data_IF_199945729161
#
_entry.id   IF_199945729161
#
_cell.length_a   1.000
_cell.length_b   1.000
_cell.length_c   1.000
_cell.angle_alpha   90.00
_cell.angle_beta   90.00
_cell.angle_gamma   90.00
#
_symmetry.space_group_name_H-M   'P 1'
#
loop_
_entity.id
_entity.type
_entity.pdbx_description
1 polymer ?
#
# COMPACT_ATOMS: atom_id res chain seq x y z
N UNK A 1 -20.21 32.91 -12.11
CA UNK A 1 -18.98 32.29 -11.31
C UNK A 1 -19.31 30.84 -11.46
N UNK A 2 -18.18 30.39 -12.03
CA UNK A 2 -18.36 28.40 -12.57
C UNK A 2 -17.52 28.43 -10.97
N UNK A 3 -18.19 27.84 -10.25
CA UNK A 3 -16.98 26.84 -8.99
C UNK A 3 -16.39 25.80 -9.46
N UNK A 4 -15.02 25.84 -9.55
CA UNK A 4 -13.42 25.15 -9.78
C UNK A 4 -13.53 24.22 -8.81
N UNK A 5 -14.64 22.86 -9.22
CA UNK A 5 -15.12 22.24 -8.11
C UNK A 5 -14.33 20.66 -8.86
N UNK A 6 -13.82 20.95 -10.09
CA UNK A 6 -13.20 19.74 -10.75
C UNK A 6 -11.26 19.38 -10.32
N UNK A 7 -11.16 19.90 -9.87
CA UNK A 7 -9.46 19.93 -9.01
C UNK A 7 -9.62 19.56 -7.05
N UNK A 8 -9.12 18.99 -6.87
CA UNK A 8 -8.72 18.18 -5.45
C UNK A 8 -7.23 18.40 -5.34
N UNK A 9 -6.79 18.73 -4.54
CA UNK A 9 -5.15 18.96 -4.34
C UNK A 9 -4.96 18.60 -2.81
N UNK A 10 -4.29 17.57 -2.95
CA UNK A 10 -3.46 17.26 -1.27
C UNK A 10 -1.68 17.77 -1.41
N UNK A 11 -1.60 18.36 -0.39
CA UNK A 11 0.01 18.69 -0.37
C UNK A 11 0.53 17.59 1.07
N UNK A 12 1.60 17.33 1.06
CA UNK A 12 2.63 16.40 1.94
C UNK A 12 3.72 16.44 1.79
N UNK A 13 4.66 17.08 2.30
CA UNK A 13 6.07 17.24 2.51
C UNK A 13 6.54 17.51 0.59
N UNK A 14 7.67 16.64 0.12
CA UNK A 14 7.40 16.53 -1.24
C UNK A 14 6.94 16.19 -1.79
N UNK A 15 5.62 15.89 -1.52
CA UNK A 15 4.40 15.37 -2.53
C UNK A 15 3.12 16.19 -2.45
N UNK A 16 2.53 16.50 -3.92
CA UNK A 16 1.92 17.50 -4.26
C UNK A 16 0.84 15.79 -5.06
N UNK A 17 -0.42 16.10 -4.49
CA UNK A 17 -1.45 15.25 -5.06
C UNK A 17 -2.65 15.93 -5.82
N UNK A 18 -2.43 15.78 -7.15
CA UNK A 18 -3.95 16.56 -7.88
C UNK A 18 -4.59 15.29 -8.32
N UNK A 19 -6.21 15.40 -8.04
CA UNK A 19 -7.28 14.78 -8.72
C UNK A 19 -7.85 15.46 -9.75
N UNK A 20 -7.86 15.24 -11.43
CA UNK A 20 -8.78 15.98 -12.05
C UNK A 20 -9.72 14.97 -12.38
N UNK A 21 -10.86 15.43 -11.76
CA UNK A 21 -12.33 14.59 -11.51
C UNK A 21 -12.90 14.69 -13.41
N UNK A 22 -12.93 15.67 -14.19
CA UNK A 22 -13.36 15.37 -15.31
C UNK A 22 -12.87 14.59 -16.11
N UNK A 23 -11.15 14.36 -16.01
CA UNK A 23 -10.50 13.35 -16.68
C UNK A 23 -9.99 12.06 -16.36
N UNK A 24 -10.59 12.12 -15.11
CA UNK A 24 -10.10 10.58 -14.57
C UNK A 24 -8.81 10.20 -14.35
N UNK A 25 -8.15 11.21 -13.95
CA UNK A 25 -6.89 11.30 -13.81
C UNK A 25 -5.93 11.60 -12.45
N UNK A 26 -5.10 10.83 -11.87
CA UNK A 26 -4.17 11.17 -10.58
C UNK A 26 -2.89 11.67 -11.02
N UNK A 27 -2.63 12.86 -11.00
CA UNK A 27 -1.38 13.60 -10.51
C UNK A 27 -0.63 13.76 -9.44
N UNK A 28 0.49 12.82 -9.53
CA UNK A 28 1.36 13.13 -8.43
C UNK A 28 2.53 13.82 -8.81
N UNK A 29 3.19 14.69 -8.07
CA UNK A 29 4.22 15.73 -8.50
C UNK A 29 4.98 15.34 -7.10
N UNK A 30 6.18 15.19 -7.23
CA UNK A 30 7.69 14.96 -6.76
C UNK A 30 8.46 16.40 -6.70
N UNK A 31 8.94 16.80 -5.44
CA UNK A 31 9.54 17.86 -5.38
C UNK A 31 10.79 17.59 -5.10
N UNK A 32 11.97 17.47 -5.10
CA UNK A 32 13.27 17.16 -4.84
C UNK A 32 13.96 18.63 -4.51
N UNK A 33 14.36 18.56 -3.21
CA UNK A 33 15.20 19.79 -2.96
C UNK A 33 16.77 19.30 -2.49
N UNK A 34 17.85 20.43 -2.78
CA UNK A 34 18.84 20.94 -2.09
C UNK A 34 19.82 19.08 -2.29
N UNK A 35 20.32 18.40 -1.28
CA UNK A 35 21.38 17.11 -1.19
C UNK A 35 20.37 16.37 -2.09
N UNK A 36 19.44 16.04 -1.91
CA UNK A 36 18.47 14.97 -2.62
C UNK A 36 18.44 15.44 -3.91
N UNK A 37 18.12 16.23 -4.39
CA UNK A 37 17.98 16.59 -5.49
C UNK A 37 19.63 16.87 -6.06
N UNK A 38 20.59 16.74 -6.13
CA UNK A 38 22.03 16.70 -6.67
C UNK A 38 21.94 15.47 -7.04
N UNK A 39 21.31 14.20 -5.29
CA UNK A 39 22.12 13.01 -6.24
C UNK A 39 21.03 12.35 -6.95
N UNK A 40 19.86 13.00 -7.25
CA UNK A 40 18.85 12.24 -8.46
C UNK A 40 19.32 12.99 -9.76
N UNK A 41 19.69 14.16 -9.83
CA UNK A 41 20.24 14.56 -10.95
C UNK A 41 21.53 13.98 -11.67
N UNK A 42 22.39 13.57 -10.01
CA UNK A 42 23.81 12.79 -10.46
C UNK A 42 23.50 11.35 -10.93
N UNK A 43 22.69 11.41 -10.59
CA UNK A 43 21.95 9.45 -10.99
C UNK A 43 22.57 8.41 -9.69
N UNK A 44 23.09 9.00 -8.54
CA UNK A 44 23.34 8.57 -7.27
C UNK A 44 21.89 7.97 -6.66
N UNK A 45 20.90 8.65 -6.98
CA UNK A 45 19.32 7.88 -6.39
C UNK A 45 18.47 7.97 -7.20
N UNK A 46 17.43 6.84 -7.33
CA UNK A 46 16.48 6.64 -8.33
C UNK A 46 15.45 8.02 -7.72
N UNK A 47 14.89 8.46 -8.62
CA UNK A 47 13.32 9.29 -8.44
C UNK A 47 12.60 8.60 -8.69
N UNK A 48 11.77 8.86 -7.29
CA UNK A 48 10.37 7.74 -6.91
C UNK A 48 9.45 7.41 -8.31
N UNK A 49 9.03 9.18 -9.03
CA UNK A 49 8.13 9.13 -10.14
C UNK A 49 8.90 8.46 -11.30
N UNK A 50 9.83 7.93 -11.65
CA UNK A 50 10.54 7.47 -12.76
C UNK A 50 10.90 5.83 -12.48
N UNK A 51 10.87 5.94 -11.16
CA UNK A 51 11.08 4.23 -10.74
C UNK A 51 9.48 3.49 -10.65
N UNK A 52 8.63 4.20 -10.16
CA UNK A 52 6.74 3.77 -10.33
C UNK A 52 6.28 3.78 -11.64
N UNK A 53 6.75 4.41 -12.34
CA UNK A 53 7.17 4.34 -13.99
C UNK A 53 7.32 3.02 -14.72
N UNK A 54 8.48 2.82 -14.40
CA UNK A 54 9.35 1.83 -15.19
C UNK A 54 8.89 0.17 -14.10
N UNK A 55 8.32 0.77 -13.49
CA UNK A 55 8.01 -0.76 -12.07
C UNK A 55 6.60 -1.00 -12.56
N UNK A 56 6.05 0.09 -12.90
CA UNK A 56 4.72 -0.51 -13.50
C UNK A 56 4.75 -1.47 -15.04
N UNK A 57 5.20 -1.40 -16.06
CA UNK A 57 5.59 -2.17 -17.14
C UNK A 57 6.18 -3.74 -16.53
N UNK A 58 7.19 -3.41 -15.61
CA UNK A 58 8.01 -4.70 -14.92
C UNK A 58 6.95 -6.07 -14.18
N UNK A 59 5.96 -5.01 -13.41
CA UNK A 59 4.75 -5.84 -12.86
C UNK A 59 3.93 -6.44 -13.62
N UNK A 60 3.36 -5.74 -14.44
CA UNK A 60 2.44 -5.93 -15.59
C UNK A 60 3.14 -7.86 -16.47
N UNK A 61 4.52 -7.17 -16.87
CA UNK A 61 5.15 -8.49 -16.93
C UNK A 61 4.65 -9.95 -16.50
N UNK A 62 5.43 -9.37 -15.25
CA UNK A 62 5.53 -10.32 -14.05
C UNK A 62 4.38 -11.37 -13.25
N UNK A 63 3.21 -10.43 -13.58
CA UNK A 63 2.03 -10.03 -12.71
C UNK A 63 0.77 -10.43 -13.98
N UNK A 64 0.89 -11.15 -15.06
CA UNK A 64 -0.04 -10.59 -16.18
C UNK A 64 -1.69 -11.26 -15.81
N UNK A 65 -1.99 -11.74 -14.51
CA UNK A 65 -3.84 -11.88 -14.22
C UNK A 65 -3.66 -10.30 -12.87
N UNK A 66 -2.88 -10.08 -12.53
CA UNK A 66 -3.06 -8.90 -11.03
C UNK A 66 -3.53 -7.39 -12.00
N UNK A 67 -4.08 -6.70 -11.05
CA UNK A 67 -4.81 -5.44 -11.04
C UNK A 67 -3.51 -4.42 -10.71
N UNK A 68 -3.23 -3.50 -11.67
CA UNK A 68 -2.40 -2.31 -11.01
C UNK A 68 -3.10 -1.47 -11.21
N UNK A 69 -2.93 -0.31 -10.79
CA UNK A 69 -3.33 1.00 -10.75
C UNK A 69 -2.34 1.28 -12.52
N UNK A 70 -2.97 1.77 -13.37
CA UNK A 70 -2.30 1.89 -14.36
C UNK A 70 -1.63 3.29 -14.47
N UNK A 71 -0.35 3.49 -14.39
CA UNK A 71 0.25 4.57 -15.10
C UNK A 71 0.99 5.11 -16.68
N UNK A 72 -0.07 6.32 -16.56
CA UNK A 72 -0.81 6.74 -17.76
C UNK A 72 0.84 7.24 -18.46
N UNK A 73 1.54 7.77 -17.58
CA UNK A 73 2.82 8.77 -18.31
C UNK A 73 3.38 9.10 -16.58
N UNK A 74 5.30 9.57 -17.29
CA UNK A 74 5.68 10.39 -16.61
C UNK A 74 6.41 11.18 -16.95
N UNK A 75 7.11 12.35 -16.42
CA UNK A 75 7.80 13.20 -17.02
C UNK A 75 8.62 14.52 -15.78
N UNK A 76 9.76 14.83 -16.18
CA UNK A 76 10.81 15.61 -15.96
C UNK A 76 10.15 17.01 -16.18
N UNK A 77 9.38 17.53 -15.12
CA UNK A 77 9.42 19.18 -15.42
C UNK A 77 10.89 19.98 -15.21
N UNK A 78 11.31 19.80 -14.29
CA UNK A 78 12.44 20.60 -14.03
C UNK A 78 13.61 19.37 -13.55
N UNK A 79 14.78 19.53 -14.38
CA UNK A 79 15.97 18.87 -13.98
C UNK A 79 17.12 19.54 -13.41
N UNK A 80 17.21 19.87 -12.55
CA UNK A 80 18.67 20.80 -11.85
C UNK A 80 19.82 20.35 -10.63
N UNK A 81 20.86 20.71 -10.34
CA UNK A 81 21.42 19.46 -9.39
C UNK A 81 20.75 20.46 -7.62
N UNK A 82 19.77 21.63 -7.95
CA UNK A 82 19.52 22.19 -6.51
C UNK A 82 18.21 21.64 -6.95
N UNK A 83 17.29 21.32 -7.98
CA UNK A 83 15.87 21.21 -7.63
C UNK A 83 15.23 20.18 -9.02
N UNK A 84 14.73 18.72 -8.30
CA UNK A 84 14.18 17.75 -9.39
C UNK A 84 12.37 18.64 -9.49
N UNK A 85 12.03 18.48 -10.50
CA UNK A 85 10.41 18.05 -10.00
C UNK A 85 10.26 17.43 -11.36
N UNK A 86 8.96 16.47 -10.83
CA UNK A 86 8.78 15.32 -11.51
C UNK A 86 7.07 15.22 -11.64
N UNK A 87 6.67 14.44 -12.52
CA UNK A 87 4.92 14.36 -12.57
C UNK A 87 5.24 12.74 -13.23
N UNK A 88 4.46 12.10 -12.04
CA UNK A 88 3.40 10.78 -12.42
C UNK A 88 2.24 10.96 -12.99
N UNK A 89 1.44 10.59 -14.27
CA UNK A 89 -0.10 10.73 -14.48
C UNK A 89 -0.50 9.25 -14.07
N UNK A 90 -1.56 8.87 -13.33
CA UNK A 90 -2.56 7.74 -13.11
C UNK A 90 -3.96 7.65 -13.72
N UNK A 91 -4.22 6.13 -13.99
CA UNK A 91 -6.14 6.32 -13.61
C UNK A 91 -6.19 6.53 -12.19
N UNK A 92 -7.41 7.22 -12.21
CA UNK A 92 -8.04 7.45 -11.26
C UNK A 92 -9.34 5.86 -10.70
N UNK A 93 -8.53 4.79 -9.51
CA UNK A 93 -9.39 3.53 -9.74
C UNK A 93 -10.47 3.79 -8.45
N UNK A 94 -10.57 5.12 -7.80
CA UNK A 94 -11.82 5.02 -6.87
C UNK A 94 -13.25 5.09 -7.70
N UNK A 95 -13.53 5.08 -9.04
CA UNK A 95 -14.88 5.27 -9.64
C UNK A 95 -14.77 3.80 -9.76
N UNK A 96 -13.72 3.01 -9.80
CA UNK A 96 -14.07 1.33 -10.57
C UNK A 96 -14.06 0.68 -8.66
N UNK A 97 -13.41 1.02 -7.88
CA UNK A 97 -13.20 0.67 -6.36
C UNK A 97 -13.81 1.08 -5.36
N UNK A 98 -14.91 0.63 -4.45
CA UNK A 98 -15.60 1.41 -3.75
C UNK A 98 -14.99 1.78 -2.57
N UNK A 99 -13.89 1.55 -2.32
CA UNK A 99 -12.96 1.59 -1.10
C UNK A 99 -11.49 0.88 -1.07
N UNK A 100 -10.87 1.50 0.39
CA UNK A 100 -9.54 0.51 0.55
C UNK A 100 -9.84 -0.79 1.30
N UNK A 101 -8.77 -1.80 1.34
CA UNK A 101 -9.10 -2.84 2.07
C UNK A 101 -9.42 -2.68 3.26
N UNK A 102 -8.82 -1.40 3.75
CA UNK A 102 -9.01 -1.33 5.81
C UNK A 102 -10.24 -0.93 5.82
N UNK A 103 -11.02 -0.07 5.01
CA UNK A 103 -12.36 0.03 4.42
C UNK A 103 -13.39 -1.28 4.58
N UNK A 104 -13.32 -1.85 3.64
CA UNK A 104 -13.61 -3.04 3.39
C UNK A 104 -13.51 -4.04 4.26
N UNK A 105 -12.47 -4.17 5.24
CA UNK A 105 -12.43 -5.59 6.58
C UNK A 105 -13.15 -4.54 7.49
N UNK A 106 -13.54 -3.23 7.88
CA UNK A 106 -14.07 -2.96 8.59
C UNK A 106 -15.51 -3.19 8.49
N UNK A 107 -16.20 -2.87 7.24
CA UNK A 107 -17.46 -3.55 7.39
C UNK A 107 -17.82 -4.55 7.15
N UNK A 108 -16.93 -5.70 6.68
CA UNK A 108 -16.84 -7.44 6.74
C UNK A 108 -17.14 -7.75 8.11
N UNK A 109 -15.88 -7.06 9.15
CA UNK A 109 -16.38 -6.89 10.65
C UNK A 109 -17.33 -6.60 11.04
N UNK A 110 -18.24 -5.13 10.75
CA UNK A 110 -19.40 -4.65 11.24
C UNK A 110 -20.57 -5.82 10.88
N UNK A 111 -20.30 -6.05 9.90
CA UNK A 111 -21.73 -6.97 8.99
C UNK A 111 -21.53 -8.61 9.79
N UNK A 112 -20.59 -8.81 10.85
CA UNK A 112 -20.15 -10.06 11.23
C UNK A 112 -19.92 -11.05 9.89
N UNK A 113 -19.57 -10.74 9.12
CA UNK A 113 -18.89 -11.85 8.18
C UNK A 113 -17.62 -12.15 7.91
N UNK A 114 -17.28 -12.78 9.12
CA UNK A 114 -15.62 -13.21 9.68
C UNK A 114 -15.02 -14.34 8.30
N UNK A 115 -16.51 -15.12 7.69
CA UNK A 115 -15.84 -15.48 6.60
C UNK A 115 -15.08 -14.89 5.36
N UNK A 116 -16.25 -14.05 5.25
CA UNK A 116 -15.45 -13.08 3.86
C UNK A 116 -14.21 -11.83 4.47
N UNK A 117 -13.97 -11.85 6.05
CA UNK A 117 -12.72 -11.70 6.41
C UNK A 117 -12.11 -12.39 6.42
N UNK A 118 -11.73 -13.67 6.66
CA UNK A 118 -10.56 -14.26 6.37
C UNK A 118 -10.31 -15.03 4.92
N UNK A 119 -11.29 -14.69 4.42
CA UNK A 119 -10.94 -14.95 2.71
C UNK A 119 -10.34 -13.48 2.15
N UNK A 120 -10.70 -12.25 2.57
CA UNK A 120 -9.72 -11.50 1.77
C UNK A 120 -8.44 -11.12 2.97
N UNK A 121 -7.91 -11.56 4.08
CA UNK A 121 -6.86 -12.11 4.68
C UNK A 121 -5.83 -13.05 4.04
N UNK A 122 -6.54 -14.06 3.44
CA UNK A 122 -5.78 -15.64 2.50
C UNK A 122 -5.66 -14.21 1.31
N UNK A 123 -6.43 -13.75 0.46
CA UNK A 123 -6.41 -13.48 -0.87
C UNK A 123 -4.96 -12.24 -0.46
N UNK A 124 -4.99 -11.53 0.17
CA UNK A 124 -3.61 -10.23 0.70
C UNK A 124 -2.56 -11.25 0.89
N UNK A 125 -2.82 -12.54 1.74
CA UNK A 125 -1.15 -13.41 1.71
C UNK A 125 -0.54 -14.09 0.74
N UNK A 126 -1.59 -14.48 -0.05
CA UNK A 126 -1.33 -15.11 -1.43
C UNK A 126 -0.80 -13.83 -2.39
N UNK A 127 -1.59 -12.68 -2.29
CA UNK A 127 -0.37 -11.19 -2.51
C UNK A 127 0.34 -11.23 -2.69
N UNK A 128 0.73 -10.99 -1.38
CA UNK A 128 2.08 -10.63 -0.94
C UNK A 128 3.40 -11.91 -0.91
N UNK A 129 2.38 -13.15 -0.85
CA UNK A 129 3.77 -14.39 -1.17
C UNK A 129 4.23 -14.46 -2.42
N UNK A 130 3.24 -14.11 -3.40
CA UNK A 130 3.51 -13.98 -4.66
C UNK A 130 4.74 -12.93 -5.42
N UNK A 131 4.50 -11.74 -4.98
CA UNK A 131 5.15 -10.72 -4.92
C UNK A 131 6.41 -11.01 -4.38
N UNK A 132 6.53 -11.61 -3.25
CA UNK A 132 7.96 -12.06 -2.86
C UNK A 132 8.59 -13.36 -3.59
N UNK A 133 8.02 -13.94 -4.01
CA UNK A 133 8.76 -15.25 -4.72
C UNK A 133 9.10 -14.57 -5.59
N UNK A 134 8.20 -13.59 -6.83
CA UNK A 134 9.26 -12.66 -7.88
C UNK A 134 10.12 -11.60 -7.57
N UNK A 135 11.01 -11.37 -5.82
CA UNK A 135 11.30 -10.67 -5.58
C UNK A 135 11.06 -8.89 -5.47
N UNK A 136 10.05 -8.86 -5.33
CA UNK A 136 9.68 -7.39 -5.18
C UNK A 136 9.15 -7.45 -3.85
N UNK A 137 9.03 -6.38 -3.49
CA UNK A 137 9.03 -5.62 -2.45
C UNK A 137 8.42 -4.30 -1.70
N UNK A 138 7.55 -4.72 -0.97
CA UNK A 138 6.53 -2.82 -0.75
C UNK A 138 7.25 -2.25 0.94
N UNK A 139 7.96 -1.55 0.60
CA UNK A 139 8.42 -0.76 2.17
C UNK A 139 7.48 -0.37 2.89
N UNK A 140 6.35 0.23 2.67
CA UNK A 140 5.61 0.58 3.37
C UNK A 140 4.06 -0.15 3.09
N UNK A 141 4.28 -1.37 3.17
CA UNK A 141 3.61 -2.17 2.70
C UNK A 141 2.00 -2.11 3.49
N UNK A 142 1.37 -0.70 3.38
CA UNK A 142 0.19 -0.98 3.99
C UNK A 142 -1.36 -1.38 3.39
N UNK A 143 -2.08 -1.58 4.14
CA UNK A 143 -3.44 -2.14 3.45
C UNK A 143 -4.25 -1.19 2.55
N UNK A 144 -3.92 -0.05 3.10
CA UNK A 144 -4.88 1.29 2.34
C UNK A 144 -4.07 1.07 0.73
N UNK A 145 -3.20 0.82 0.39
CA UNK A 145 -2.34 0.49 -1.05
C UNK A 145 -3.39 -0.48 -1.68
N UNK A 146 -4.33 -1.02 -0.78
CA UNK A 146 -4.76 -1.79 -1.92
C UNK A 146 -6.41 -1.78 -2.43
N UNK A 147 -6.84 -0.94 -2.97
CA UNK A 147 -8.28 -0.86 -3.32
C UNK A 147 -9.31 -2.43 -3.71
N UNK A 148 -10.03 -2.89 -3.21
CA UNK A 148 -10.62 -3.59 -3.32
C UNK A 148 -12.42 -2.97 -3.77
N UNK A 149 -12.75 -4.00 -5.22
CA UNK A 149 -14.07 -4.38 -5.41
C UNK A 149 -14.64 -5.53 -4.47
N UNK A 150 -15.40 -4.96 -3.69
CA UNK A 150 -16.40 -6.21 -2.83
C UNK A 150 -17.20 -7.08 -3.55
N UNK A 151 -17.58 -6.67 -4.61
CA UNK A 151 -18.69 -7.57 -5.76
C UNK A 151 -17.46 -8.46 -6.26
N UNK A 152 -16.48 -7.64 -7.25
CA UNK A 152 -15.97 -8.71 -7.95
C UNK A 152 -14.94 -9.16 -7.19
N UNK A 153 -14.52 -9.03 -5.93
CA UNK A 153 -13.06 -9.11 -5.35
C UNK A 153 -12.02 -9.24 -5.64
N UNK A 154 -11.96 -8.52 -6.80
CA UNK A 154 -10.89 -7.79 -7.61
C UNK A 154 -10.25 -6.69 -6.53
N UNK A 155 -8.83 -6.90 -6.89
CA UNK A 155 -7.77 -6.17 -5.45
C UNK A 155 -6.78 -5.20 -6.68
N UNK A 156 -7.03 -3.88 -6.79
CA UNK A 156 -5.71 -3.17 -7.18
C UNK A 156 -4.94 -2.68 -6.21
N UNK A 157 -3.15 -2.92 -6.81
CA UNK A 157 -2.61 -2.25 -5.89
C UNK A 157 -2.56 -0.44 -6.38
N UNK A 158 -2.17 0.44 -5.29
CA UNK A 158 -2.10 1.78 -5.99
C UNK A 158 -1.01 2.59 -5.78
N UNK A 159 0.05 2.51 -5.39
CA UNK A 159 1.23 3.19 -4.80
C UNK A 159 2.46 2.11 -5.16
N UNK A 160 2.62 2.58 -5.83
CA UNK A 160 3.79 2.21 -6.27
C UNK A 160 5.48 2.49 -6.10
N UNK A 161 5.43 3.61 -5.12
CA UNK A 161 6.61 4.41 -4.53
C UNK A 161 7.63 3.77 -3.98
N UNK A 162 7.46 3.07 -3.24
CA UNK A 162 7.56 2.37 -1.81
C UNK A 162 8.42 0.52 -2.29
N UNK A 163 7.65 0.30 -3.62
CA UNK A 163 7.87 -0.95 -4.34
C UNK A 163 9.19 -1.09 -4.77
N UNK A 164 10.14 -2.06 -4.56
CA UNK A 164 11.79 -2.76 -4.66
C UNK A 164 11.52 -3.76 -5.50
N UNK A 165 12.47 -3.90 -6.69
CA UNK A 165 12.79 -5.28 -6.67
C UNK A 165 14.71 -5.21 -5.87
N UNK A 166 14.53 -6.17 -5.34
CA UNK A 166 15.51 -6.49 -4.31
C UNK A 166 16.44 -7.25 -4.61
N UNK A 167 17.52 -7.55 -4.07
CA UNK A 167 18.64 -9.04 -4.29
C UNK A 167 17.85 -9.77 -3.27
N UNK A 168 18.35 -10.78 -3.03
CA UNK A 168 17.80 -11.84 -2.13
C UNK A 168 17.97 -11.40 -0.52
N UNK A 169 19.18 -11.32 -0.84
CA UNK A 169 20.09 -11.09 0.71
C UNK A 169 18.97 -9.92 1.94
N UNK A 170 18.60 -8.84 1.02
CA UNK A 170 17.50 -7.88 1.97
C UNK A 170 16.22 -8.67 2.25
N UNK A 171 15.26 -9.50 1.58
CA UNK A 171 14.53 -10.65 1.46
C UNK A 171 13.55 -10.36 2.96
N UNK A 172 14.22 -11.11 3.51
CA UNK A 172 13.82 -11.39 5.10
C UNK A 172 13.57 -9.97 5.72
N UNK A 173 14.55 -9.18 5.60
CA UNK A 173 14.51 -7.76 6.17
C UNK A 173 13.06 -6.76 5.91
N UNK A 174 12.73 -7.14 4.49
CA UNK A 174 11.71 -6.60 4.04
C UNK A 174 10.51 -7.08 4.01
N UNK A 175 10.48 -8.44 3.94
CA UNK A 175 9.25 -9.11 4.47
C UNK A 175 8.81 -8.94 5.64
N UNK A 176 9.70 -8.92 6.51
CA UNK A 176 9.68 -9.20 7.96
C UNK A 176 8.90 -7.63 8.44
N UNK A 177 9.68 -6.19 7.71
CA UNK A 177 8.86 -5.00 7.62
C UNK A 177 7.51 -4.95 7.36
N UNK A 178 7.29 -5.62 5.92
CA UNK A 178 5.41 -5.94 5.31
C UNK A 178 4.54 -6.52 6.19
N UNK A 179 5.13 -7.74 6.97
CA UNK A 179 4.18 -8.58 7.96
C UNK A 179 4.31 -7.74 8.88
N UNK A 180 5.19 -6.83 9.87
CA UNK A 180 4.74 -6.06 10.98
C UNK A 180 3.80 -5.02 10.14
N UNK A 181 4.25 -4.33 9.41
CA UNK A 181 3.01 -3.50 9.43
C UNK A 181 1.81 -3.44 8.90
N UNK A 182 1.31 -4.95 8.23
CA UNK A 182 0.12 -5.73 8.55
C UNK A 182 -0.44 -6.20 9.47
N UNK A 183 0.27 -6.54 10.42
CA UNK A 183 -0.23 -6.96 12.16
C UNK A 183 -0.46 -5.36 12.79
N UNK A 184 0.16 -4.54 12.62
CA UNK A 184 -0.38 -3.35 13.15
C UNK A 184 -1.28 -2.34 12.89
N UNK A 185 -1.78 -2.92 11.33
CA UNK A 185 -2.46 -2.22 11.05
C UNK A 185 -4.25 -2.88 11.20
N UNK A 186 -3.49 -4.58 10.86
CA UNK A 186 -4.98 -5.32 11.57
C UNK A 186 -5.69 -5.09 12.98
N UNK A 187 -4.30 -4.94 13.80
CA UNK A 187 -4.93 -4.60 15.51
C UNK A 187 -5.05 -3.27 15.77
N UNK A 188 -4.83 -2.35 14.83
CA UNK A 188 -5.56 -0.75 14.88
C UNK A 188 -6.99 -1.21 14.44
N UNK A 189 -7.43 -1.56 13.44
CA UNK A 189 -8.71 -2.02 12.76
C UNK A 189 -9.54 -2.86 14.41
N UNK A 190 -8.50 -3.42 14.63
CA UNK A 190 -9.44 -4.67 15.61
C UNK A 190 -9.39 -4.15 16.76
N UNK A 191 -8.54 -3.19 17.50
CA UNK A 191 -8.69 -1.75 18.81
C UNK A 191 -10.12 -1.49 18.13
N UNK A 192 -10.19 -0.58 17.02
CA UNK A 192 -11.39 -0.05 16.80
C UNK A 192 -13.06 -0.41 16.82
N UNK A 193 -12.80 -1.90 16.52
CA UNK A 193 -13.93 -2.57 16.95
C UNK A 193 -14.33 -2.79 18.20
N UNK A 194 -15.01 -1.66 18.96
CA UNK A 194 -15.38 -1.57 20.47
C UNK A 194 -16.52 -2.79 20.84
N UNK A 195 -17.41 -3.54 19.94
CA UNK A 195 -18.72 -4.59 19.88
C UNK A 195 -18.24 -5.75 19.51
N UNK A 196 -16.83 -6.10 19.23
CA UNK A 196 -16.75 -7.13 18.63
C UNK A 196 -15.94 -8.44 20.00
N UNK A 197 -16.34 -9.46 19.92
CA UNK A 197 -15.99 -10.70 21.22
C UNK A 197 -14.31 -10.52 21.36
N UNK A 198 -13.65 -10.28 22.29
CA UNK A 198 -12.69 -10.97 22.37
C UNK A 198 -11.93 -12.23 21.63
N UNK A 199 -12.93 -13.03 21.85
CA UNK A 199 -12.85 -14.51 21.46
C UNK A 199 -12.70 -14.81 19.75
N UNK A 200 -13.59 -13.44 19.37
CA UNK A 200 -13.29 -12.89 17.52
C UNK A 200 -12.31 -12.27 17.25
N UNK A 201 -11.54 -11.19 18.08
CA UNK A 201 -10.60 -10.84 17.88
C UNK A 201 -9.59 -11.68 17.91
N UNK A 202 -9.21 -12.23 18.89
CA UNK A 202 -8.46 -13.55 18.57
C UNK A 202 -7.85 -14.38 17.93
N UNK A 203 -9.16 -15.45 17.51
CA UNK A 203 -9.35 -15.83 16.30
C UNK A 203 -8.81 -15.50 14.49
N UNK A 204 -9.35 -14.06 14.49
CA UNK A 204 -8.56 -13.16 13.62
C UNK A 204 -6.85 -13.33 13.69
N UNK A 205 -6.72 -12.82 15.33
CA UNK A 205 -5.20 -12.58 15.26
C UNK A 205 -4.59 -14.06 14.86
N UNK A 206 -4.93 -15.26 15.85
CA UNK A 206 -4.22 -16.47 15.30
C UNK A 206 -4.23 -16.74 13.79
N UNK A 207 -5.03 -16.93 13.13
CA UNK A 207 -5.35 -16.99 11.94
C UNK A 207 -4.05 -16.55 11.04
N UNK A 208 -3.77 -14.75 11.70
CA UNK A 208 -2.84 -14.11 10.69
C UNK A 208 -1.71 -14.54 10.96
N UNK A 209 -1.39 -14.85 12.68
CA UNK A 209 0.09 -15.90 13.05
C UNK A 209 0.30 -17.00 11.90
N UNK A 210 -0.81 -18.05 12.18
CA UNK A 210 -1.00 -19.16 11.73
C UNK A 210 -0.47 -19.04 9.69
N UNK A 211 -1.01 -18.07 9.48
CA UNK A 211 -0.47 -17.72 7.72
C UNK A 211 0.76 -17.09 7.55
N UNK A 212 0.99 -16.54 8.82
CA UNK A 212 2.88 -15.66 8.59
C UNK A 212 3.97 -16.97 9.48
N UNK A 213 3.62 -17.56 10.46
CA UNK A 213 4.53 -18.00 10.78
C UNK A 213 5.35 -18.82 10.45
N UNK A 214 5.92 -19.26 9.32
CA UNK A 214 6.66 -19.77 8.18
C UNK A 214 7.81 -18.89 8.12
N UNK A 215 7.87 -17.86 8.25
CA UNK A 215 8.64 -16.62 8.07
C UNK A 215 9.63 -16.63 9.35
N UNK A 216 9.38 -17.51 9.74
CA UNK A 216 10.34 -17.23 11.21
C UNK A 216 10.39 -15.72 11.67
N UNK A 217 9.31 -14.64 11.89
CA UNK A 217 9.29 -13.80 12.33
C UNK A 217 9.16 -13.33 13.67
N UNK A 218 10.44 -13.01 13.84
CA UNK A 218 10.39 -12.26 15.81
C UNK A 218 9.25 -11.22 16.03
N UNK A 219 7.92 -11.28 16.91
CA UNK A 219 7.48 -10.38 17.04
C UNK A 219 7.99 -9.28 18.32
N UNK A 220 8.59 -7.80 18.10
CA UNK A 220 9.08 -6.82 18.93
C UNK A 220 7.86 -6.81 20.52
N UNK A 221 8.56 -6.53 21.28
CA UNK A 221 7.54 -5.68 22.58
C UNK A 221 6.22 -4.98 22.49
N UNK A 222 6.96 -4.32 21.54
CA UNK A 222 5.75 -3.37 20.80
C UNK A 222 4.50 -3.92 20.55
N UNK A 223 5.07 -4.98 19.96
CA UNK A 223 3.81 -5.65 18.48
C UNK A 223 3.21 -6.65 19.43
N UNK A 224 3.84 -7.15 20.56
CA UNK A 224 3.38 -7.96 21.83
C UNK A 224 2.34 -6.88 22.80
N UNK A 225 2.52 -6.32 23.49
CA UNK A 225 1.90 -4.90 23.88
C UNK A 225 0.67 -4.70 23.53
N UNK A 226 0.91 -4.44 22.29
CA UNK A 226 -0.55 -3.94 21.00
C UNK A 226 -1.51 -5.32 21.22
N UNK A 227 -0.86 -6.16 20.88
CA UNK A 227 -1.64 -7.39 20.96
C UNK A 227 -2.42 -7.66 22.05
N UNK A 228 -1.45 -7.57 23.00
CA UNK A 228 -2.71 -7.56 24.64
C UNK A 228 -3.54 -6.53 25.00
N UNK A 229 -3.63 -5.34 24.51
CA UNK A 229 -4.50 -4.26 24.14
C UNK A 229 -5.45 -4.29 23.73
N UNK A 230 -5.59 -4.74 22.46
CA UNK A 230 -6.43 -5.59 21.68
C UNK A 230 -7.24 -6.55 22.13
N UNK A 231 -6.70 -7.47 22.63
CA UNK A 231 -7.02 -8.60 23.61
C UNK A 231 -7.73 -8.07 25.34
N UNK A 232 -7.35 -6.67 25.51
CA UNK A 232 -8.09 -6.51 27.06
C UNK A 232 -6.84 -7.55 27.84
N UNK A 233 -5.81 -8.02 27.61
CA UNK A 233 -5.08 -8.81 28.65
C UNK A 233 -4.20 -7.54 29.14
N UNK A 234 -3.64 -7.58 30.61
CA UNK A 234 -2.81 -6.85 31.42
C UNK A 234 -1.49 -7.56 31.31
#
# INVERSE_FOLDING_TARGET
MMENNDVEIFTKEEKTHEFLKKENIYKKFYNYKGIKALRIFLKLSKEKGENSYNLYEDLKKDFPTWNFMKVLSYEKIKNSPFSVKTLVCSENVDKTFSGNFVEYSKYLINENDKQKFFEAIDLWYKFEYTFLQKNYFHTDFNLNNFMIDPKTKKIVFIDFDDIKKEPHFKKKLLLTQSIRSFDATLKDILLSMTNMKISDKKEILDKFKSVVSHYDIKMRPKDIEHEKRVLNEK
#
